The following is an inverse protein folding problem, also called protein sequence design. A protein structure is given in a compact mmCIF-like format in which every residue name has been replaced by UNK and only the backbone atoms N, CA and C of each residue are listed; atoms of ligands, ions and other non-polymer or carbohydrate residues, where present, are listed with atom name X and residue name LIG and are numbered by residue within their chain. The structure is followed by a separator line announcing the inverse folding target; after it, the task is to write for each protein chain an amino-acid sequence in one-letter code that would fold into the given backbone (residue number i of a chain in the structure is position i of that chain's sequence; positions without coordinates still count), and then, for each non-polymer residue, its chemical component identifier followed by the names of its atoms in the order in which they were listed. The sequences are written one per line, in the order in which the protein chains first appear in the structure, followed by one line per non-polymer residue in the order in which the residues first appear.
data_IF_422763824941
#
_entry.id   IF_422763824941
#
_cell.length_a   1.000
_cell.length_b   1.000
_cell.length_c   1.000
_cell.angle_alpha   90.00
_cell.angle_beta   90.00
_cell.angle_gamma   90.00
#
_symmetry.space_group_name_H-M   'P 1'
#
loop_
_entity.id
_entity.type
_entity.pdbx_description
1 polymer ?
#
# COMPACT_ATOMS: atom_id res chain seq x y z
N UNK A 1 -8.65 -38.79 5.23
CA UNK A 1 -7.93 -38.13 5.90
C UNK A 1 -9.03 -38.21 7.41
N UNK A 2 -7.96 -38.63 8.44
CA UNK A 2 -7.99 -38.78 9.76
C UNK A 2 -9.24 -37.72 10.67
N UNK A 3 -9.89 -37.68 11.60
CA UNK A 3 -10.31 -37.01 12.04
C UNK A 3 -10.20 -36.38 13.70
N UNK A 4 -10.01 -35.44 14.26
CA UNK A 4 -9.55 -35.57 15.88
C UNK A 4 -10.47 -36.53 16.06
N UNK A 5 -11.93 -36.68 15.86
CA UNK A 5 -12.89 -37.91 16.60
C UNK A 5 -12.49 -39.51 16.50
N UNK A 6 -11.95 -39.76 15.30
CA UNK A 6 -11.01 -40.64 14.53
C UNK A 6 -9.62 -40.95 15.87
N UNK A 7 -9.46 -40.00 15.78
CA UNK A 7 -7.96 -40.09 16.85
C UNK A 7 -8.12 -40.36 18.28
N UNK A 8 -9.52 -39.66 19.06
CA UNK A 8 -9.65 -40.06 20.21
C UNK A 8 -10.33 -41.29 20.33
N UNK A 9 -11.07 -42.26 18.96
CA UNK A 9 -12.25 -43.53 19.41
C UNK A 9 -10.45 -44.60 19.08
N UNK A 10 -9.20 -44.27 18.62
CA UNK A 10 -8.39 -44.89 18.52
C UNK A 10 -7.28 -44.79 19.72
N UNK A 11 -7.17 -44.23 20.20
CA UNK A 11 -6.60 -43.74 21.88
C UNK A 11 -7.29 -44.31 23.01
N UNK A 12 -8.70 -44.26 22.90
CA UNK A 12 -9.80 -44.63 23.93
C UNK A 12 -9.66 -43.31 25.14
N UNK A 13 -9.74 -42.39 24.43
CA UNK A 13 -9.48 -40.79 25.15
C UNK A 13 -10.46 -39.35 24.41
N UNK A 14 -10.53 -38.60 24.78
CA UNK A 14 -11.71 -37.66 24.33
C UNK A 14 -11.19 -36.75 23.44
N UNK A 15 -12.10 -36.31 22.56
CA UNK A 15 -12.11 -35.50 21.91
C UNK A 15 -11.06 -34.27 21.93
N UNK A 16 -11.27 -33.34 23.70
CA UNK A 16 -10.69 -32.54 24.12
C UNK A 16 -8.71 -32.53 24.08
N UNK A 17 -9.09 -33.57 24.65
CA UNK A 17 -7.26 -34.25 24.87
C UNK A 17 -6.49 -34.37 23.45
N UNK A 18 -7.26 -34.87 22.50
CA UNK A 18 -6.58 -34.73 21.27
C UNK A 18 -6.23 -33.01 20.85
N UNK A 19 -7.51 -32.58 20.80
CA UNK A 19 -7.52 -31.37 20.98
C UNK A 19 -6.25 -30.62 21.71
N UNK A 20 -6.07 -30.85 22.65
CA UNK A 20 -5.51 -30.21 23.65
C UNK A 20 -3.53 -30.51 23.29
N UNK A 21 -3.80 -31.50 22.71
CA UNK A 21 -2.41 -32.05 22.24
C UNK A 21 -1.88 -31.02 21.01
N UNK A 22 -2.63 -31.01 19.39
CA UNK A 22 -2.82 -30.51 18.67
C UNK A 22 -2.52 -28.77 18.86
N UNK A 23 -2.87 -28.17 19.58
CA UNK A 23 -3.54 -26.92 19.96
C UNK A 23 -2.03 -26.25 21.00
N UNK A 24 -1.26 -27.59 21.48
CA UNK A 24 -0.03 -27.24 22.17
C UNK A 24 -0.53 -26.91 23.66
N UNK A 25 -1.21 -27.30 24.29
CA UNK A 25 -2.03 -27.36 25.35
C UNK A 25 -1.47 -28.88 26.07
N UNK A 26 -0.19 -29.00 26.09
CA UNK A 26 0.30 -30.32 26.38
C UNK A 26 0.48 -30.50 28.10
N UNK A 27 0.45 -29.51 28.85
CA UNK A 27 0.42 -29.63 30.07
C UNK A 27 -0.87 -30.00 31.12
N UNK A 28 -2.16 -29.74 30.13
CA UNK A 28 -3.41 -30.34 30.50
C UNK A 28 -3.35 -32.27 30.17
N UNK A 29 -2.53 -32.68 29.83
CA UNK A 29 -2.69 -34.08 28.85
C UNK A 29 -1.27 -34.89 29.55
N UNK A 30 -1.13 -36.65 30.20
CA UNK A 30 -0.62 -36.87 29.95
C UNK A 30 0.55 -37.05 29.52
N UNK A 31 1.90 -36.96 29.05
CA UNK A 31 3.19 -37.70 28.69
C UNK A 31 2.95 -38.36 27.77
N UNK A 32 2.21 -39.42 28.10
CA UNK A 32 2.11 -40.97 27.25
C UNK A 32 1.30 -40.84 26.08
N UNK A 33 0.18 -40.05 26.96
CA UNK A 33 -0.84 -39.48 25.80
C UNK A 33 -0.46 -38.55 24.68
N UNK A 34 0.73 -37.31 24.68
CA UNK A 34 1.06 -36.74 23.84
C UNK A 34 1.53 -37.05 22.82
N UNK A 35 2.50 -38.53 23.45
CA UNK A 35 3.48 -39.27 22.23
C UNK A 35 2.64 -40.05 21.44
N UNK A 36 1.57 -40.34 22.14
CA UNK A 36 0.34 -41.63 21.06
C UNK A 36 -0.33 -40.45 20.26
N UNK A 37 -0.65 -39.37 20.55
CA UNK A 37 -1.06 -38.23 19.79
C UNK A 37 -0.42 -37.53 18.77
N UNK A 38 0.93 -37.57 18.83
CA UNK A 38 2.38 -36.81 17.75
C UNK A 38 2.22 -38.20 17.38
N UNK A 39 2.37 -39.44 17.49
CA UNK A 39 2.66 -40.37 16.70
C UNK A 39 0.75 -40.82 15.59
N UNK A 40 0.16 -40.73 16.18
CA UNK A 40 -1.11 -40.69 15.08
C UNK A 40 -0.98 -39.38 13.86
N UNK A 41 -0.80 -38.34 14.48
CA UNK A 41 -0.50 -37.20 13.60
C UNK A 41 0.53 -37.05 12.53
N UNK A 42 1.90 -37.95 13.01
CA UNK A 42 2.53 -38.47 11.87
C UNK A 42 2.31 -39.57 11.09
N UNK A 43 1.80 -40.56 11.11
CA UNK A 43 1.51 -41.90 10.77
C UNK A 43 0.44 -41.39 9.99
N UNK A 44 -0.92 -40.54 10.26
CA UNK A 44 -2.15 -40.54 9.36
C UNK A 44 -1.77 -38.93 8.28
N UNK A 45 -0.76 -38.44 8.43
CA UNK A 45 -0.10 -36.91 7.68
C UNK A 45 -1.15 -35.75 8.11
N UNK A 46 -1.42 -35.93 9.74
CA UNK A 46 -2.62 -35.10 9.92
C UNK A 46 -2.79 -33.72 9.72
N UNK A 47 -3.38 -33.04 8.88
CA UNK A 47 -3.20 -31.69 9.08
C UNK A 47 -4.39 -30.78 9.94
N UNK A 48 -4.04 -30.07 10.65
CA UNK A 48 -4.94 -29.67 11.56
C UNK A 48 -6.53 -28.13 10.71
N UNK A 49 -7.61 -28.51 10.82
CA UNK A 49 -8.23 -28.33 10.35
C UNK A 49 -8.58 -27.09 10.69
N UNK A 50 -8.04 -25.60 9.99
CA UNK A 50 -8.40 -24.21 11.06
C UNK A 50 -9.67 -23.84 11.52
N UNK A 51 -10.73 -23.68 10.30
CA UNK A 51 -12.14 -23.81 10.14
C UNK A 51 -12.61 -24.58 11.36
N UNK A 52 -12.84 -25.61 12.09
CA UNK A 52 -12.53 -25.74 13.06
C UNK A 52 -12.35 -25.14 14.36
N UNK A 53 -11.15 -24.67 14.42
CA UNK A 53 -10.47 -24.08 15.32
C UNK A 53 -10.81 -22.47 14.98
N UNK A 54 -11.21 -21.82 14.18
CA UNK A 54 -11.92 -20.46 14.19
C UNK A 54 -13.21 -20.29 14.21
N UNK A 55 -14.26 -21.98 13.98
CA UNK A 55 -15.55 -21.59 14.85
C UNK A 55 -15.09 -21.89 16.54
N UNK A 56 -14.32 -22.31 16.99
CA UNK A 56 -14.29 -22.22 18.43
C UNK A 56 -13.98 -20.85 18.99
N UNK A 57 -12.99 -19.93 18.16
CA UNK A 57 -12.31 -18.64 18.70
C UNK A 57 -13.12 -17.68 18.29
N UNK A 58 -13.95 -17.91 17.68
CA UNK A 58 -14.82 -16.35 16.60
C UNK A 58 -13.45 -15.92 15.81
N UNK A 59 -12.55 -16.15 15.77
CA UNK A 59 -11.65 -15.70 14.62
C UNK A 59 -11.32 -16.24 13.43
N UNK A 60 -11.31 -15.13 12.40
CA UNK A 60 -11.03 -16.20 10.82
C UNK A 60 -9.64 -16.08 11.13
N UNK A 61 -8.78 -15.83 11.45
CA UNK A 61 -7.31 -16.00 11.49
C UNK A 61 -7.16 -15.40 9.70
N UNK A 62 -7.75 -14.31 9.10
CA UNK A 62 -7.35 -13.83 8.09
C UNK A 62 -7.39 -12.31 8.22
N UNK A 63 -6.64 -11.66 7.41
CA UNK A 63 -6.52 -9.96 7.55
C UNK A 63 -6.83 -9.82 6.28
N UNK A 64 -7.75 -8.80 5.57
CA UNK A 64 -8.20 -8.16 5.00
C UNK A 64 -7.29 -7.23 4.58
N UNK A 65 -6.85 -7.27 3.00
CA UNK A 65 -6.16 -6.33 2.62
C UNK A 65 -6.93 -5.56 1.37
N UNK A 66 -7.45 -4.59 1.54
CA UNK A 66 -8.53 -4.45 0.38
C UNK A 66 -8.00 -2.76 -0.06
N UNK A 67 -8.23 -2.73 -1.15
CA UNK A 67 -7.26 -1.67 -2.22
C UNK A 67 -8.55 -1.16 -3.05
N UNK A 68 -8.94 0.31 -2.87
CA UNK A 68 -9.46 0.86 -4.17
C UNK A 68 -8.69 0.83 -5.79
N UNK A 69 -9.04 0.67 -6.53
CA UNK A 69 -8.20 0.89 -7.33
C UNK A 69 -9.34 1.64 -8.67
N UNK A 70 -8.84 2.83 -9.63
CA UNK A 70 -9.29 2.72 -10.53
C UNK A 70 -9.39 2.06 -11.62
N UNK A 71 -10.37 1.79 -11.88
CA UNK A 71 -10.73 0.65 -13.55
C UNK A 71 -9.80 0.70 -14.54
N UNK A 72 -9.19 2.48 -14.41
CA UNK A 72 -8.79 2.45 -16.00
C UNK A 72 -7.50 3.22 -16.15
N UNK A 73 -6.77 3.20 -14.34
CA UNK A 73 -5.32 3.45 -14.46
C UNK A 73 -4.23 1.94 -14.16
N UNK A 74 -4.73 0.90 -14.41
CA UNK A 74 -3.80 -0.10 -14.43
C UNK A 74 -4.66 -1.64 -14.82
N UNK A 75 -4.34 -2.38 -16.56
CA UNK A 75 -5.03 -3.71 -16.54
C UNK A 75 -4.78 -4.54 -15.47
N UNK A 76 -3.30 -4.37 -14.37
CA UNK A 76 -3.15 -5.21 -13.40
C UNK A 76 -2.32 -4.37 -11.97
N UNK A 77 -3.41 -4.01 -11.17
CA UNK A 77 -2.57 -3.42 -9.86
C UNK A 77 -1.27 -3.77 -9.61
N UNK A 78 -0.90 -4.73 -9.39
CA UNK A 78 -0.02 -5.54 -8.53
C UNK A 78 1.26 -5.29 -9.45
N UNK A 79 1.24 -4.96 -10.64
CA UNK A 79 1.99 -4.48 -11.58
C UNK A 79 2.82 -2.99 -11.29
N UNK A 80 1.98 -2.10 -10.16
CA UNK A 80 2.28 -0.87 -9.47
C UNK A 80 3.41 -0.92 -8.79
N UNK A 81 4.57 -1.11 -8.72
CA UNK A 81 5.69 -0.97 -7.72
C UNK A 81 5.63 -0.52 -6.39
N UNK A 82 4.67 -0.06 -6.22
CA UNK A 82 4.41 0.93 -5.19
C UNK A 82 3.40 0.05 -4.08
N UNK A 83 2.30 -0.61 -5.35
CA UNK A 83 1.61 -1.43 -4.48
C UNK A 83 1.90 -2.70 -4.80
N UNK A 84 3.17 -3.07 -5.28
CA UNK A 84 3.37 -4.81 -5.21
C UNK A 84 4.39 -4.34 -3.90
N UNK A 85 5.09 -4.01 -3.72
CA UNK A 85 5.87 -3.63 -2.36
C UNK A 85 5.28 -3.94 -1.00
N UNK A 86 3.78 -2.72 -1.32
CA UNK A 86 3.13 -2.69 0.21
C UNK A 86 2.23 -4.49 0.18
N UNK A 87 1.61 -4.91 -0.77
CA UNK A 87 1.23 -6.14 -0.81
C UNK A 87 2.30 -7.45 -0.07
N UNK A 88 3.52 -7.10 -0.61
CA UNK A 88 4.67 -7.74 -0.01
C UNK A 88 4.83 -7.79 1.26
N UNK A 89 5.19 -6.90 1.53
CA UNK A 89 5.55 -6.39 3.08
C UNK A 89 4.16 -6.61 4.09
N UNK A 90 3.40 -5.72 3.46
CA UNK A 90 1.92 -6.81 4.53
C UNK A 90 1.73 -8.19 4.50
N UNK A 91 1.68 -8.80 3.73
CA UNK A 91 1.94 -10.48 3.60
C UNK A 91 3.02 -11.10 4.93
N UNK A 92 4.21 -10.41 4.63
CA UNK A 92 5.09 -10.72 5.43
C UNK A 92 4.93 -10.59 6.64
N UNK A 93 4.46 -9.29 7.05
CA UNK A 93 4.05 -8.99 8.63
C UNK A 93 3.04 -9.79 9.23
N UNK A 94 1.57 -9.63 8.26
CA UNK A 94 0.68 -10.66 8.77
C UNK A 94 1.33 -12.08 9.05
N UNK A 95 1.56 -12.76 8.18
CA UNK A 95 1.87 -13.81 8.15
C UNK A 95 2.83 -13.90 10.11
N UNK A 96 3.69 -13.56 9.63
CA UNK A 96 4.55 -13.46 11.21
C UNK A 96 3.69 -13.37 12.78
N UNK A 97 2.51 -12.82 12.20
CA UNK A 97 1.51 -13.00 13.81
C UNK A 97 0.75 -14.37 13.18
N UNK A 98 1.24 -15.10 12.29
CA UNK A 98 0.22 -16.41 12.24
C UNK A 98 -1.08 -16.50 11.70
N UNK A 99 -1.31 -15.10 10.73
CA UNK A 99 -2.42 -14.71 10.08
C UNK A 99 -2.33 -15.24 8.58
N UNK A 100 -3.50 -15.26 7.60
CA UNK A 100 -3.67 -15.32 6.43
C UNK A 100 -3.47 -13.80 5.94
N UNK A 101 -3.41 -13.42 5.18
CA UNK A 101 -3.70 -12.56 3.98
C UNK A 101 -4.88 -12.39 3.22
N UNK A 102 -5.74 -11.82 3.01
CA UNK A 102 -6.59 -12.04 1.84
C UNK A 102 -6.56 -10.41 1.03
N UNK A 103 -6.01 -10.21 0.19
CA UNK A 103 -5.91 -9.58 -1.31
C UNK A 103 -7.68 -9.28 -1.71
N UNK A 104 -8.18 -8.05 -1.91
CA UNK A 104 -9.18 -7.80 -2.49
C UNK A 104 -8.86 -6.56 -3.05
N UNK A 105 -8.83 -6.44 -4.83
CA UNK A 105 -9.32 -5.51 -5.75
C UNK A 105 -10.20 -5.01 -6.03
N UNK A 106 -10.98 -3.36 -6.17
CA UNK A 106 -12.09 -3.28 -6.81
C UNK A 106 -12.71 -1.79 -6.56
N UNK A 107 -12.89 -1.24 -7.97
CA UNK A 107 -13.10 -0.03 -8.08
C UNK A 107 -14.63 0.30 -7.06
N UNK A 108 -14.95 -0.67 -6.88
CA UNK A 108 -16.63 -0.19 -6.14
C UNK A 108 -16.16 -1.16 -4.59
N UNK A 109 -16.48 0.12 -3.39
CA UNK A 109 -16.52 -0.15 -2.17
C UNK A 109 -17.42 -0.83 -1.72
N UNK A 110 -18.94 -1.34 -2.35
CA UNK A 110 -19.87 -1.94 -2.44
C UNK A 110 -19.58 -3.83 -2.03
N UNK A 111 -18.78 -3.80 -3.13
CA UNK A 111 -17.91 -5.23 -3.76
C UNK A 111 -17.27 -5.38 -2.74
N UNK A 112 -16.03 -4.42 -2.51
CA UNK A 112 -15.03 -4.83 -1.10
C UNK A 112 -15.38 -5.14 0.19
N UNK A 113 -16.68 -4.22 0.88
CA UNK A 113 -17.51 -4.73 2.06
C UNK A 113 -18.34 -6.15 1.97
N UNK A 114 -18.93 -6.15 1.12
CA UNK A 114 -19.09 -7.52 0.31
C UNK A 114 -18.30 -8.73 0.80
N UNK A 115 -17.03 -8.93 0.19
CA UNK A 115 -16.28 -9.82 -0.25
C UNK A 115 -15.59 -9.63 1.21
N UNK A 116 -15.32 -8.83 1.61
CA UNK A 116 -14.32 -9.00 3.04
C UNK A 116 -15.44 -9.71 4.02
N UNK A 117 -16.68 -8.95 4.34
CA UNK A 117 -17.29 -9.74 5.29
C UNK A 117 -18.50 -10.87 5.22
N UNK A 118 -18.39 -11.70 3.62
CA UNK A 118 -18.58 -13.00 3.77
C UNK A 118 -17.37 -13.79 4.12
N UNK A 119 -16.04 -13.17 4.23
CA UNK A 119 -14.81 -14.07 4.87
C UNK A 119 -14.78 -14.08 6.09
N UNK A 120 -15.67 -12.96 6.99
CA UNK A 120 -15.11 -12.46 8.24
C UNK A 120 -13.96 -12.20 8.38
N UNK A 121 -13.27 -11.08 7.80
CA UNK A 121 -12.21 -11.16 8.09
C UNK A 121 -11.76 -10.69 9.49
N UNK A 122 -10.73 -10.86 10.36
CA UNK A 122 -10.21 -10.22 12.00
C UNK A 122 -9.98 -9.26 12.01
N UNK A 123 -9.43 -8.19 10.67
CA UNK A 123 -9.01 -6.82 10.78
C UNK A 123 -9.21 -5.97 8.93
N UNK A 124 -8.74 -5.44 8.96
CA UNK A 124 -8.60 -4.74 7.67
C UNK A 124 -7.54 -3.54 7.21
N UNK A 125 -6.74 -3.80 6.42
CA UNK A 125 -5.99 -2.99 6.07
C UNK A 125 -6.71 -2.27 4.95
N UNK A 126 -6.44 -1.06 4.37
CA UNK A 126 -7.30 -0.23 3.50
C UNK A 126 -6.31 0.79 2.57
N UNK A 127 -5.91 0.68 1.42
CA UNK A 127 -5.54 1.48 0.77
C UNK A 127 -5.97 2.30 -0.38
N UNK A 128 -6.03 3.11 -0.35
CA UNK A 128 -6.84 4.18 -2.11
C UNK A 128 -8.76 4.35 -1.68
N UNK A 129 -8.89 4.05 -0.39
CA UNK A 129 -9.98 4.82 -0.17
C UNK A 129 -10.07 6.41 0.38
N UNK A 130 -11.23 6.93 -0.51
CA UNK A 130 -11.83 8.40 -0.67
C UNK A 130 -12.77 7.97 0.64
N UNK A 131 -13.25 10.26 1.04
CA UNK A 131 -13.71 9.68 2.88
C UNK A 131 -15.10 9.76 2.17
N UNK A 132 -16.16 9.76 1.47
CA UNK A 132 -17.05 8.49 0.93
C UNK A 132 -16.85 6.78 1.08
N UNK A 133 -15.91 6.64 1.03
CA UNK A 133 -15.13 5.09 1.33
C UNK A 133 -15.04 5.00 2.60
N UNK A 134 -14.70 5.83 3.19
CA UNK A 134 -14.08 5.47 5.05
C UNK A 134 -15.18 6.14 5.80
N UNK A 135 -16.43 6.89 5.52
CA UNK A 135 -17.86 6.83 6.08
C UNK A 135 -18.60 5.88 5.94
N UNK A 136 -18.73 5.24 4.49
CA UNK A 136 -19.53 3.73 4.54
C UNK A 136 -18.62 2.46 5.01
N UNK A 137 -17.49 2.03 5.43
CA UNK A 137 -16.74 1.62 5.69
C UNK A 137 -17.20 1.47 7.70
N UNK A 138 -16.88 2.82 7.63
CA UNK A 138 -17.45 2.61 9.14
C UNK A 138 -18.63 2.78 9.63
N UNK A 139 -19.71 3.05 8.60
CA UNK A 139 -21.11 3.04 9.48
C UNK A 139 -21.82 1.41 8.92
N UNK A 140 -20.92 0.47 8.00
CA UNK A 140 -21.39 -0.96 7.68
C UNK A 140 -20.22 -2.15 8.25
N UNK A 141 -19.23 -1.84 8.89
CA UNK A 141 -18.27 -2.56 9.34
C UNK A 141 -17.71 -2.12 10.28
N UNK A 142 -18.05 -2.87 12.14
CA UNK A 142 -17.70 -2.77 12.71
C UNK A 142 -16.37 -4.10 12.94
N UNK A 143 -15.53 -3.72 12.55
CA UNK A 143 -14.09 -4.55 12.31
C UNK A 143 -12.52 -3.21 12.61
N UNK A 144 -11.79 -3.82 13.53
CA UNK A 144 -10.50 -3.46 13.00
C UNK A 144 -10.29 -2.52 11.98
N UNK A 145 -9.67 -1.69 11.63
CA UNK A 145 -9.37 -1.00 10.29
C UNK A 145 -7.79 -0.14 10.54
N UNK A 146 -6.92 -0.17 9.26
CA UNK A 146 -6.14 0.76 9.64
C UNK A 146 -6.02 1.11 8.29
N UNK A 147 -5.94 2.64 8.02
CA UNK A 147 -5.88 3.42 6.84
C UNK A 147 -4.43 3.42 5.99
N UNK A 148 -4.29 3.49 4.98
CA UNK A 148 -2.75 3.86 4.47
C UNK A 148 -2.95 4.75 3.69
N UNK A 149 -2.37 5.99 3.63
CA UNK A 149 -1.91 7.06 2.99
C UNK A 149 -3.68 7.34 2.67
N UNK A 150 -4.69 7.29 3.71
CA UNK A 150 -5.50 8.28 3.18
C UNK A 150 -6.00 9.85 4.15
N UNK A 151 -6.39 10.19 3.24
CA UNK A 151 -6.92 11.89 3.85
C UNK A 151 -8.36 12.42 4.01
N UNK A 152 -8.37 11.96 4.93
CA UNK A 152 -9.91 12.25 5.30
C UNK A 152 -10.29 13.86 5.85
N UNK A 153 -10.85 14.60 5.00
CA UNK A 153 -11.62 15.70 5.98
C UNK A 153 -12.84 16.15 6.58
N UNK A 154 -12.81 16.59 7.16
CA UNK A 154 -14.03 17.07 7.86
C UNK A 154 -15.50 15.38 7.93
N UNK A 155 -14.49 14.06 8.59
CA UNK A 155 -15.37 13.53 9.18
C UNK A 155 -15.64 13.23 10.66
N UNK A 156 -16.56 12.63 10.47
CA UNK A 156 -17.28 12.45 12.19
C UNK A 156 -16.89 11.24 12.58
N UNK A 157 -15.87 10.48 12.23
CA UNK A 157 -15.62 9.03 13.01
C UNK A 157 -13.83 9.17 12.99
N UNK A 158 -13.74 8.87 14.19
CA UNK A 158 -12.35 8.20 14.42
C UNK A 158 -11.50 7.10 13.34
N UNK A 159 -10.43 7.47 12.80
CA UNK A 159 -9.80 6.61 11.99
C UNK A 159 -8.33 6.11 12.38
N UNK A 160 -7.44 5.28 11.93
CA UNK A 160 -6.12 5.49 12.30
C UNK A 160 -5.58 5.01 10.98
N UNK A 161 -4.47 6.18 10.82
CA UNK A 161 -4.16 6.57 9.21
C UNK A 161 -2.74 6.00 9.54
N UNK A 162 -2.01 4.97 8.28
CA UNK A 162 -0.47 5.33 8.62
C UNK A 162 0.17 5.48 7.10
N UNK A 163 0.70 6.77 6.66
CA UNK A 163 1.03 7.38 5.73
C UNK A 163 2.65 8.19 5.92
N UNK A 164 2.69 8.98 5.08
CA UNK A 164 3.82 10.22 4.71
C UNK A 164 3.62 11.06 4.63
N UNK A 165 4.32 12.39 5.11
CA UNK A 165 4.03 13.61 4.25
C UNK A 165 3.99 14.05 2.99
N UNK A 166 3.32 13.85 2.44
CA UNK A 166 3.10 13.38 0.68
C UNK A 166 3.54 15.53 0.61
N UNK A 167 2.62 16.37 1.41
CA UNK A 167 2.79 17.80 1.15
C UNK A 167 3.89 17.84 0.85
N UNK A 168 4.58 17.69 2.17
CA UNK A 168 5.83 18.18 2.26
C UNK A 168 6.84 17.38 1.15
N UNK A 169 7.03 16.13 1.06
CA UNK A 169 7.55 15.28 -0.25
C UNK A 169 7.84 16.49 -1.73
N UNK A 170 6.23 16.39 -1.31
CA UNK A 170 5.68 17.34 -2.89
C UNK A 170 6.37 19.16 -2.79
N UNK A 171 6.48 19.53 -1.84
CA UNK A 171 7.21 21.04 -1.76
C UNK A 171 9.11 20.73 -1.83
N UNK A 172 9.23 19.89 -0.83
CA UNK A 172 11.14 19.76 -0.83
C UNK A 172 11.35 19.58 -2.33
N UNK A 173 10.71 18.29 -2.72
CA UNK A 173 11.20 18.19 -4.39
C UNK A 173 10.94 19.33 -5.54
N UNK A 174 10.21 19.80 -5.54
CA UNK A 174 9.92 21.14 -6.20
C UNK A 174 10.56 22.02 -5.27
N UNK A 175 11.14 22.32 -4.27
CA UNK A 175 12.15 23.53 -3.87
C UNK A 175 13.78 23.02 -4.42
N UNK A 176 13.71 21.92 -4.69
CA UNK A 176 15.41 21.12 -5.04
C UNK A 176 15.16 21.53 -6.43
N UNK A 177 14.56 21.52 -7.33
CA UNK A 177 14.45 21.59 -8.62
C UNK A 177 14.08 23.17 -8.73
N UNK A 178 13.80 23.88 -7.71
CA UNK A 178 14.05 26.14 -8.12
C UNK A 178 15.41 26.33 -7.64
N UNK A 179 15.88 25.64 -6.59
CA UNK A 179 17.35 25.70 -6.20
C UNK A 179 18.48 25.43 -7.01
N UNK A 180 18.28 24.40 -8.01
CA UNK A 180 19.12 23.61 -9.24
C UNK A 180 18.43 24.56 -10.60
N UNK A 181 18.50 25.87 -9.95
CA UNK A 181 17.73 26.78 -11.44
C UNK A 181 16.22 27.25 -12.09
N UNK A 182 15.36 25.84 -12.07
CA UNK A 182 14.13 25.67 -12.37
C UNK A 182 13.11 26.75 -12.35
N UNK A 183 12.77 27.19 -13.24
CA UNK A 183 11.73 28.42 -13.09
C UNK A 183 10.23 27.83 -13.84
N UNK A 184 10.50 27.07 -14.86
CA UNK A 184 9.48 26.35 -15.58
C UNK A 184 9.22 24.84 -15.24
N UNK A 185 8.16 24.65 -14.53
CA UNK A 185 8.27 23.57 -13.65
C UNK A 185 7.13 23.21 -13.92
N UNK A 186 6.41 21.45 -14.54
CA UNK A 186 4.85 21.11 -14.60
C UNK A 186 4.90 20.03 -13.53
N UNK A 187 4.13 19.82 -12.72
CA UNK A 187 3.26 18.76 -11.91
C UNK A 187 2.86 17.47 -12.98
N UNK A 188 2.92 16.44 -12.88
CA UNK A 188 2.08 15.43 -13.65
C UNK A 188 1.58 14.42 -12.74
N UNK A 189 0.18 13.89 -12.72
CA UNK A 189 -0.54 13.59 -11.96
C UNK A 189 -1.57 12.65 -12.84
N UNK A 190 -2.21 11.73 -12.57
CA UNK A 190 -3.29 10.98 -13.11
C UNK A 190 -4.70 11.65 -12.60
N UNK A 191 -4.63 11.79 -11.32
CA UNK A 191 -5.55 12.82 -10.41
C UNK A 191 -5.09 13.33 -9.83
N UNK A 192 -5.91 14.40 -9.16
CA UNK A 192 -6.22 15.68 -8.24
C UNK A 192 -6.87 15.57 -6.80
N UNK A 193 -6.72 13.96 -6.36
CA UNK A 193 -7.01 13.83 -5.29
C UNK A 193 -5.77 12.58 -4.15
N UNK A 194 -6.53 12.79 -2.91
CA UNK A 194 -5.75 11.85 -1.94
C UNK A 194 -4.29 12.19 -1.99
N UNK A 195 -2.63 11.47 -2.38
CA UNK A 195 -1.60 11.66 -2.19
C UNK A 195 -1.15 12.92 -2.79
N UNK A 196 -1.81 12.47 -4.38
CA UNK A 196 -1.66 13.23 -5.71
C UNK A 196 -2.30 14.73 -5.18
N UNK A 197 -3.04 15.11 -4.88
CA UNK A 197 -3.17 16.33 -4.22
C UNK A 197 -2.44 16.82 -3.41
N UNK A 198 -1.95 16.02 -2.35
CA UNK A 198 -1.06 16.61 -1.41
C UNK A 198 0.16 16.44 -1.93
N UNK A 199 0.80 15.80 -3.13
CA UNK A 199 1.86 16.56 -3.23
C UNK A 199 2.02 17.47 -4.30
N UNK A 200 0.41 18.11 -5.26
CA UNK A 200 0.58 18.93 -5.72
C UNK A 200 0.94 20.26 -4.76
N UNK A 201 -0.51 20.18 -4.05
CA UNK A 201 -0.25 21.22 -2.92
C UNK A 201 1.26 22.00 -2.46
N UNK A 202 2.31 20.49 -1.77
CA UNK A 202 3.53 20.93 -1.68
C UNK A 202 4.28 21.29 -2.88
N UNK A 203 3.46 21.11 -4.13
CA UNK A 203 4.44 21.85 -5.08
C UNK A 203 4.14 23.37 -5.51
N UNK A 204 3.14 23.47 -5.45
CA UNK A 204 2.16 24.84 -5.44
C UNK A 204 2.42 25.67 -4.16
N UNK A 205 2.99 25.49 -2.77
CA UNK A 205 3.18 26.06 -1.40
C UNK A 205 5.26 26.15 -1.99
N UNK A 206 5.93 25.67 -2.47
CA UNK A 206 7.17 25.90 -3.11
C UNK A 206 6.86 26.98 -3.99
N UNK A 207 6.40 26.93 -5.02
CA UNK A 207 6.28 28.20 -6.41
C UNK A 207 5.86 29.30 -5.60
N UNK A 208 5.09 29.15 -4.87
CA UNK A 208 4.15 30.33 -4.46
C UNK A 208 5.63 31.12 -3.22
N UNK A 209 6.11 30.34 -1.94
CA UNK A 209 7.27 30.79 -1.59
C UNK A 209 8.47 31.17 -2.00
N UNK A 210 8.60 30.82 -3.50
CA UNK A 210 9.49 30.93 -4.52
C UNK A 210 9.33 32.47 -5.33
N UNK A 211 8.51 32.93 -5.13
CA UNK A 211 8.05 33.92 -6.36
C UNK A 211 7.43 33.66 -7.70
N UNK A 212 7.30 32.41 -7.70
CA UNK A 212 6.83 31.60 -9.22
C UNK A 212 5.03 31.86 -9.09
N UNK A 213 5.49 32.09 -10.54
CA UNK A 213 3.76 31.58 -11.09
C UNK A 213 3.71 30.59 -11.15
N UNK A 214 2.40 30.05 -10.73
CA UNK A 214 1.85 28.62 -11.47
C UNK A 214 0.15 28.97 -11.94
N UNK A 215 -0.11 28.44 -12.85
CA UNK A 215 -1.34 28.14 -13.30
C UNK A 215 -2.00 26.59 -13.45
N UNK A 216 -2.85 26.64 -13.94
CA UNK A 216 -3.42 25.03 -14.28
C UNK A 216 -3.17 24.53 -15.45
N UNK A 217 -1.87 25.14 -16.09
CA UNK A 217 -1.57 24.49 -17.17
C UNK A 217 -0.27 24.01 -16.66
N UNK A 218 0.34 24.27 -15.51
CA UNK A 218 1.28 23.68 -14.99
C UNK A 218 0.85 22.18 -14.50
N UNK A 219 -0.17 21.64 -14.13
CA UNK A 219 -0.73 20.76 -14.06
C UNK A 219 -1.38 19.64 -14.96
N UNK A 220 -0.35 18.80 -15.57
CA UNK A 220 -0.50 18.00 -16.59
C UNK A 220 -1.42 16.71 -16.27
N UNK A 221 -2.56 16.31 -16.43
CA UNK A 221 -3.30 15.60 -15.75
C UNK A 221 -3.47 14.03 -17.43
N UNK A 222 -2.58 13.39 -16.74
CA UNK A 222 -2.20 12.09 -16.99
C UNK A 222 -3.61 11.29 -17.35
N UNK A 223 -3.90 10.62 -18.36
CA UNK A 223 -5.13 10.20 -18.43
C UNK A 223 -5.10 8.50 -19.27
N UNK A 224 -4.53 7.84 -17.69
CA UNK A 224 -4.35 6.51 -18.61
C UNK A 224 -5.73 6.05 -19.29
N UNK A 225 -5.23 4.62 -19.80
CA UNK A 225 -6.35 4.07 -20.70
C UNK A 225 -5.91 2.29 -20.33
N UNK A 226 -6.25 2.04 -19.29
CA UNK A 226 -5.62 0.36 -19.03
C UNK A 226 -4.25 0.44 -19.42
N UNK A 227 -4.08 -0.90 -19.87
CA UNK A 227 -2.52 -0.86 -19.80
C UNK A 227 -2.07 -0.23 -21.05
N UNK A 228 -2.72 0.66 -22.07
CA UNK A 228 -1.86 1.24 -22.89
C UNK A 228 -1.82 2.93 -22.56
N UNK A 229 -0.45 2.96 -22.51
CA UNK A 229 0.42 4.29 -21.87
C UNK A 229 0.79 5.58 -23.19
N UNK A 230 0.36 4.92 -24.08
CA UNK A 230 0.58 6.41 -25.43
C UNK A 230 0.06 7.46 -25.21
N UNK A 231 -1.53 7.30 -24.25
CA UNK A 231 -1.80 9.01 -24.59
C UNK A 231 -1.04 9.25 -23.11
N UNK A 232 -1.09 9.35 -22.17
CA UNK A 232 0.34 9.40 -21.04
C UNK A 232 1.16 10.08 -21.47
N UNK A 233 1.83 9.25 -22.81
CA UNK A 233 3.06 9.63 -22.84
C UNK A 233 3.27 10.38 -24.21
N UNK A 234 2.01 11.06 -25.11
CA UNK A 234 1.54 11.69 -26.30
C UNK A 234 1.57 13.22 -25.33
N UNK A 235 0.49 12.96 -23.99
CA UNK A 235 0.61 14.34 -23.09
C UNK A 235 1.46 15.05 -22.85
N UNK A 236 2.52 14.24 -22.28
CA UNK A 236 3.62 14.67 -21.57
C UNK A 236 4.57 15.07 -22.72
N UNK A 237 4.71 14.49 -23.91
CA UNK A 237 5.57 15.15 -24.89
C UNK A 237 4.82 16.44 -25.33
N UNK A 238 3.96 16.36 -25.90
CA UNK A 238 3.50 17.68 -26.19
C UNK A 238 3.79 18.71 -25.32
N UNK A 239 3.83 18.42 -23.96
CA UNK A 239 4.19 19.80 -23.21
C UNK A 239 5.25 20.13 -22.64
N UNK A 240 6.05 18.68 -23.10
CA UNK A 240 7.99 19.07 -22.77
C UNK A 240 8.22 20.32 -23.06
N UNK A 241 8.37 20.54 -24.09
CA UNK A 241 9.31 21.53 -24.44
C UNK A 241 8.87 23.27 -24.04
N UNK A 242 7.34 23.40 -23.25
CA UNK A 242 7.15 24.12 -22.07
C UNK A 242 7.94 24.36 -21.13
N UNK A 243 8.02 23.52 -20.87
CA UNK A 243 9.08 23.01 -19.19
C UNK A 243 10.46 23.10 -19.44
N UNK A 244 11.07 23.15 -18.26
CA UNK A 244 12.48 22.72 -18.12
C UNK A 244 12.41 22.17 -16.84
N UNK A 245 11.39 21.49 -16.27
CA UNK A 245 11.23 20.12 -15.75
C UNK A 245 10.02 19.66 -15.40
N UNK A 246 9.95 18.00 -14.97
CA UNK A 246 8.55 17.96 -14.49
C UNK A 246 8.96 17.31 -13.55
N UNK A 247 7.66 17.12 -12.56
CA UNK A 247 7.27 16.61 -11.12
C UNK A 247 6.47 15.71 -11.77
N UNK A 248 7.04 13.97 -11.47
CA UNK A 248 5.72 12.91 -11.66
C UNK A 248 5.18 12.95 -10.72
N UNK A 249 3.72 12.38 -10.45
CA UNK A 249 3.62 11.92 -8.40
C UNK A 249 4.11 10.73 -8.50
N UNK A 250 4.64 10.07 -9.13
CA UNK A 250 5.05 8.64 -8.92
C UNK A 250 6.75 8.29 -10.20
N UNK A 251 7.38 7.41 -9.19
CA UNK A 251 8.40 7.11 -9.96
C UNK A 251 7.83 6.18 -11.49
N UNK A 252 6.65 5.59 -11.34
CA UNK A 252 6.51 4.74 -12.36
C UNK A 252 6.10 5.34 -13.70
N UNK A 253 5.21 6.69 -13.59
CA UNK A 253 5.38 7.62 -14.51
C UNK A 253 6.68 8.49 -14.46
N UNK A 254 7.24 8.80 -14.11
CA UNK A 254 8.47 9.17 -14.15
C UNK A 254 9.10 8.25 -15.20
N UNK A 255 9.24 7.40 -15.41
CA UNK A 255 9.90 6.12 -15.60
C UNK A 255 9.37 5.43 -17.66
N UNK A 256 8.43 5.57 -17.46
CA UNK A 256 7.76 5.92 -18.77
C UNK A 256 7.81 6.61 -19.69
N UNK A 257 7.56 7.88 -18.89
CA UNK A 257 7.63 9.16 -19.42
C UNK A 257 9.18 9.78 -19.99
N UNK A 258 10.14 9.01 -19.07
CA UNK A 258 11.66 9.43 -19.48
C UNK A 258 12.59 9.09 -20.55
N UNK A 259 11.73 7.70 -20.60
CA UNK A 259 12.21 6.73 -21.99
C UNK A 259 11.52 6.96 -22.98
N UNK A 260 9.59 7.03 -23.27
CA UNK A 260 9.48 7.88 -24.28
C UNK A 260 10.22 9.13 -24.84
N UNK A 261 10.40 10.26 -23.79
CA UNK A 261 10.84 11.70 -24.52
C UNK A 261 12.13 11.30 -25.44
N UNK A 262 13.09 10.48 -24.25
CA UNK A 262 14.49 9.54 -24.52
C UNK A 262 14.48 9.21 -25.85
N UNK A 263 13.66 8.39 -26.35
CA UNK A 263 13.53 7.59 -27.35
C UNK A 263 12.73 8.38 -28.56
N UNK A 264 12.37 9.24 -28.30
CA UNK A 264 11.80 10.38 -29.21
C UNK A 264 12.95 11.25 -29.59
N UNK A 265 14.37 11.57 -28.78
CA UNK A 265 15.22 12.24 -29.38
C UNK A 265 15.66 13.01 -28.14
N UNK A 266 14.92 13.71 -26.85
CA UNK A 266 14.79 14.52 -26.55
C UNK A 266 16.33 13.89 -25.30
N UNK A 267 17.20 14.99 -24.81
CA UNK A 267 18.40 14.95 -23.96
C UNK A 267 17.89 15.24 -22.48
N UNK A 268 18.06 13.91 -21.44
CA UNK A 268 17.55 14.07 -19.88
C UNK A 268 19.07 14.05 -19.65
N UNK A 269 18.97 14.58 -18.61
CA UNK A 269 18.35 16.05 -18.15
C UNK A 269 19.02 17.43 -18.53
N UNK A 270 19.79 17.52 -20.11
CA UNK A 270 20.47 18.57 -20.58
C UNK A 270 18.35 19.64 -21.18
N UNK A 271 17.72 18.88 -21.64
CA UNK A 271 16.67 19.91 -22.26
C UNK A 271 15.57 19.99 -21.10
N UNK A 272 15.56 18.89 -20.69
CA UNK A 272 14.64 18.60 -19.60
C UNK A 272 14.95 17.62 -18.39
N UNK A 273 14.61 18.33 -17.26
CA UNK A 273 14.66 17.45 -15.86
C UNK A 273 13.74 16.55 -15.73
N UNK A 274 13.91 15.62 -15.08
CA UNK A 274 12.36 14.80 -14.24
C UNK A 274 12.95 14.07 -13.01
N UNK A 275 11.78 14.42 -12.27
CA UNK A 275 11.78 13.68 -11.20
C UNK A 275 10.59 13.00 -11.10
N UNK A 276 10.72 12.12 -9.66
CA UNK A 276 9.61 11.45 -9.65
C UNK A 276 9.44 11.26 -8.04
N UNK A 277 8.84 10.39 -7.09
CA UNK A 277 8.04 10.05 -6.03
C UNK A 277 7.84 8.72 -5.52
N UNK A 278 8.38 8.27 -4.71
CA UNK A 278 8.48 6.49 -4.22
C UNK A 278 9.61 5.88 -3.96
N UNK A 279 10.79 6.31 -4.52
CA UNK A 279 11.63 5.55 -4.79
C UNK A 279 12.23 4.23 -4.95
N UNK A 280 11.18 3.70 -5.39
CA UNK A 280 11.11 2.29 -5.81
C UNK A 280 12.14 1.63 -7.17
N UNK A 281 12.14 0.54 -7.55
CA UNK A 281 13.04 0.06 -8.40
C UNK A 281 12.72 0.77 -9.89
N UNK A 282 11.88 1.51 -10.47
CA UNK A 282 11.66 2.16 -11.30
C UNK A 282 12.60 2.89 -11.33
N UNK A 283 12.52 4.21 -10.26
CA UNK A 283 14.09 5.02 -10.01
C UNK A 283 15.35 5.23 -10.59
N UNK A 284 15.67 3.38 -10.27
CA UNK A 284 17.13 2.75 -10.29
C UNK A 284 17.27 2.14 -11.67
N UNK A 285 16.21 1.63 -12.43
CA UNK A 285 16.14 1.11 -13.59
C UNK A 285 16.37 2.25 -15.12
N UNK A 286 15.87 3.02 -14.59
CA UNK A 286 16.00 4.45 -15.89
C UNK A 286 17.16 4.47 -15.70
N UNK A 287 17.85 4.96 -16.99
CA UNK A 287 18.70 6.04 -17.70
C UNK A 287 18.41 7.31 -18.07
N UNK A 288 18.76 8.71 -17.69
CA UNK A 288 19.27 8.68 -16.22
C UNK A 288 19.15 8.23 -14.91
N UNK A 289 19.42 7.44 -13.89
CA UNK A 289 18.50 7.29 -13.24
C UNK A 289 18.00 8.71 -12.70
N UNK A 290 16.63 8.00 -11.73
CA UNK A 290 15.77 9.29 -11.39
C UNK A 290 15.50 9.71 -10.15
N UNK A 291 15.82 11.23 -10.32
CA UNK A 291 15.85 12.03 -8.52
C UNK A 291 14.66 11.71 -8.35
N UNK A 292 14.17 11.44 -6.92
CA UNK A 292 13.21 11.30 -6.38
C UNK A 292 12.87 11.24 -5.19
N UNK A 293 11.46 11.44 -4.39
CA UNK A 293 11.32 11.34 -3.18
C UNK A 293 10.99 9.87 -3.09
N UNK A 294 11.93 9.16 -1.52
CA UNK A 294 11.99 8.54 -0.66
C UNK A 294 10.54 8.41 0.38
N UNK A 295 9.85 7.45 0.07
CA UNK A 295 9.15 6.85 1.38
C UNK A 295 9.81 5.38 1.83
N UNK A 296 9.63 4.72 2.72
CA UNK A 296 10.21 3.64 3.16
C UNK A 296 8.65 2.69 3.53
N UNK A 297 8.50 2.12 2.02
CA UNK A 297 6.73 1.13 2.21
C UNK A 297 7.23 0.26 3.31
N UNK A 298 8.05 -0.30 3.37
CA UNK A 298 8.55 -1.64 4.06
C UNK A 298 7.79 -1.45 5.59
N UNK A 299 8.53 -0.01 6.16
CA UNK A 299 8.26 0.49 7.48
C UNK A 299 7.05 0.78 7.51
N UNK A 300 6.46 1.54 6.52
CA UNK A 300 4.77 1.66 6.40
C UNK A 300 4.27 0.49 6.68
N UNK A 301 4.17 -0.52 5.91
CA UNK A 301 3.39 -1.57 5.98
C UNK A 301 3.71 -2.14 7.67
N UNK A 302 4.73 -2.32 8.09
CA UNK A 302 5.36 -3.26 9.22
C UNK A 302 4.29 -2.30 10.18
N UNK A 303 4.32 -0.47 10.68
CA UNK A 303 3.38 -0.14 11.64
C UNK A 303 1.97 -0.09 11.29
N UNK A 304 1.78 -0.49 9.95
CA UNK A 304 0.29 -0.86 9.51
C UNK A 304 -0.35 -2.15 10.22
N UNK A 305 0.62 -2.71 9.86
CA UNK A 305 0.47 -4.08 10.87
C UNK A 305 0.18 -4.36 12.42
N UNK A 306 1.05 -3.84 12.78
CA UNK A 306 1.26 -3.62 14.01
C UNK A 306 0.22 -2.34 15.27
N UNK A 307 -0.36 -1.65 14.33
CA UNK A 307 -1.36 -0.99 14.68
C UNK A 307 -2.47 -1.75 14.76
N UNK A 308 -2.85 -2.28 13.25
CA UNK A 308 -4.36 -3.30 13.24
C UNK A 308 -3.78 -4.13 14.21
N UNK A 309 -2.87 -4.78 14.62
CA UNK A 309 -3.13 -5.98 15.41
C UNK A 309 -3.35 -5.59 17.21
N UNK A 310 -2.56 -4.31 17.43
CA UNK A 310 -3.25 -3.95 19.05
C UNK A 310 -4.14 -3.71 18.63
N UNK A 311 -5.33 -3.06 18.08
CA UNK A 311 -6.56 -2.51 18.00
C UNK A 311 -6.91 -4.33 17.82
N UNK A 312 -7.18 -4.94 17.41
CA UNK A 312 -7.77 -6.76 17.15
C UNK A 312 -7.58 -7.20 18.75
N UNK A 313 -6.35 -6.55 19.48
CA UNK A 313 -6.32 -7.31 21.02
C UNK A 313 -6.62 -6.21 21.80
N UNK A 314 -7.39 -5.28 21.37
CA UNK A 314 -7.47 -4.50 22.31
C UNK A 314 -6.53 -3.72 23.61
N UNK A 315 -5.32 -3.47 22.33
CA UNK A 315 -3.99 -3.11 23.54
C UNK A 315 -3.84 -1.56 22.87
N UNK A 316 -2.69 -0.78 23.46
CA UNK A 316 -2.57 1.09 23.32
C UNK A 316 -1.75 0.36 21.49
N UNK A 317 -2.22 1.34 20.89
CA UNK A 317 -1.74 1.59 19.28
C UNK A 317 -1.43 3.21 19.28
N UNK A 318 -1.10 3.45 20.03
CA UNK A 318 -0.65 5.35 20.25
C UNK A 318 -1.69 5.98 19.75
N UNK A 319 -0.47 6.95 18.58
CA UNK A 319 -1.61 7.83 17.94
C UNK A 319 -2.34 7.32 16.53
N UNK A 320 -3.78 7.44 16.52
CA UNK A 320 -4.34 7.66 15.44
C UNK A 320 -3.87 7.95 13.83
N UNK A 321 -3.40 8.73 13.91
CA UNK A 321 -2.10 9.53 12.62
C UNK A 321 -0.79 9.09 13.10
N UNK A 322 -0.10 8.48 12.20
CA UNK A 322 1.13 7.97 11.94
C UNK A 322 2.01 8.53 10.57
N UNK A 323 2.61 9.36 10.83
CA UNK A 323 3.56 9.72 9.71
C UNK A 323 4.74 9.95 9.52
N UNK A 324 5.50 9.10 8.35
CA UNK A 324 6.41 8.43 8.33
C UNK A 324 7.42 9.79 7.57
N UNK A 325 8.87 9.67 8.36
CA UNK A 325 9.94 10.71 7.02
C UNK A 325 9.30 10.72 5.49
N UNK A 326 9.98 11.83 4.93
CA UNK A 326 10.38 11.47 3.31
C UNK A 326 11.69 12.60 2.93
N UNK A 327 12.16 11.68 1.89
CA UNK A 327 13.63 12.92 2.06
C UNK A 327 13.75 12.40 0.26
N UNK A 328 14.51 13.55 0.27
CA UNK A 328 15.25 13.42 -1.43
C UNK A 328 16.29 12.67 -1.64
N UNK A 329 16.17 11.51 -2.71
CA UNK A 329 16.94 11.19 -3.14
C UNK A 329 17.91 11.34 -4.64
N UNK A 330 18.74 11.67 -4.58
CA UNK A 330 19.19 12.78 -5.66
C UNK A 330 20.35 11.67 -6.41
N UNK A 331 19.83 11.58 -7.74
CA UNK A 331 20.52 11.22 -8.81
C UNK A 331 20.70 11.61 -10.13
N UNK A 332 20.91 11.42 -11.45
CA UNK A 332 21.41 11.90 -12.19
C UNK A 332 20.28 12.43 -13.75
N UNK A 333 18.86 12.51 -12.71
CA UNK A 333 17.87 13.13 -13.83
C UNK A 333 17.58 14.75 -13.96
N UNK A 334 18.30 14.92 -13.13
CA UNK A 334 18.11 16.60 -12.99
C UNK A 334 19.74 17.44 -12.93
N UNK A 335 19.83 18.30 -14.07
CA UNK A 335 20.72 19.49 -14.38
C UNK A 335 20.76 20.49 -13.53
N UNK A 336 22.07 21.27 -13.29
CA UNK A 336 21.95 22.65 -12.48
C UNK A 336 22.00 23.55 -13.75
N UNK A 337 21.25 24.69 -13.68
CA UNK A 337 20.84 25.49 -14.60
C UNK A 337 22.23 27.10 -14.47
#
# INVERSE_FOLDING_TARGET
MITIKKMAELLGTSTTTVSNVIHGKEGEVSPVMVEKVKKLIEEYDYVPNRNARNLASNRSGIIGLAMKASENKYDNFVKDPFAGELIGAVERYVRAKGYFTMLYVSSDIGEIISSVSSWNVDGLILLGMQKEDGELLNQKMKKPMVFVDAYFEDVSFDYVNVGIDDRKGGREITEYLIQSGHQKIAFLADNCMGVDYQRFMGYRDALTSAGLPWNEENFIRLRPSGADMSLILSQAYDRARDFTAFICASDYYAAFILNDLKDRGMKIPEELSIVGFDDNVCSRLVRPALTTVHQDVTEKSRITVEKLFHIINDEDYGANFEQLPVFIVERSSVRKM
#
